data_IF_867536618315
#
_entry.id   IF_867536618315
#
_cell.length_a   1.000
_cell.length_b   1.000
_cell.length_c   1.000
_cell.angle_alpha   90.00
_cell.angle_beta   90.00
_cell.angle_gamma   90.00
#
_symmetry.space_group_name_H-M   'P 1'
#
loop_
_entity.id
_entity.type
_entity.pdbx_description
1 polymer ?
#
# COMPACT_ATOMS: atom_id res chain seq x y z
N UNK A 1 -5.23 -27.29 -0.06
CA UNK A 1 -6.21 -26.40 -0.99
C UNK A 1 -5.92 -24.59 -0.47
N UNK A 2 -5.23 -24.31 -1.29
CA UNK A 2 -5.71 -22.64 -1.08
C UNK A 2 -7.18 -22.27 -1.24
N UNK A 3 -7.50 -21.35 -0.30
CA UNK A 3 -8.81 -20.72 0.17
C UNK A 3 -8.81 -19.02 0.19
N UNK A 4 -10.01 -18.69 -0.26
CA UNK A 4 -10.23 -17.25 -0.60
C UNK A 4 -9.78 -16.21 0.80
N UNK A 5 -10.24 -16.87 1.73
CA UNK A 5 -9.79 -16.20 3.09
C UNK A 5 -8.02 -15.87 3.34
N UNK A 6 -7.41 -16.67 2.55
CA UNK A 6 -5.99 -16.45 2.07
C UNK A 6 -5.94 -15.80 1.76
N UNK A 7 -6.45 -14.63 0.88
CA UNK A 7 -6.26 -14.20 -0.54
C UNK A 7 -7.48 -12.74 -0.13
N UNK A 8 -7.21 -12.27 0.88
CA UNK A 8 -8.86 -11.20 0.61
C UNK A 8 -8.32 -9.64 0.44
N UNK A 9 -9.10 -9.71 -0.94
CA UNK A 9 -9.11 -8.09 -1.61
C UNK A 9 -9.71 -7.16 -0.11
N UNK A 10 -9.52 -7.71 0.96
CA UNK A 10 -9.61 -6.62 2.38
C UNK A 10 -9.17 -4.92 2.33
N UNK A 11 -8.04 -4.68 1.16
CA UNK A 11 -8.06 -3.53 0.84
C UNK A 11 -8.44 -2.60 0.37
N UNK A 12 -9.38 -2.88 -0.68
CA UNK A 12 -10.99 -2.99 -1.48
C UNK A 12 -11.86 -2.21 -0.77
N UNK A 13 -12.13 -3.56 0.28
CA UNK A 13 -13.38 -3.38 0.96
C UNK A 13 -13.74 -2.05 1.83
N UNK A 14 -15.18 -1.47 2.02
CA UNK A 14 -15.64 -0.49 2.71
C UNK A 14 -14.76 -0.67 3.94
N UNK A 15 -14.35 0.39 4.80
CA UNK A 15 -13.77 0.82 6.10
C UNK A 15 -12.13 -0.09 6.14
N UNK A 16 -11.40 0.09 4.96
CA UNK A 16 -10.03 -0.36 4.98
C UNK A 16 -9.22 0.64 4.93
N UNK A 17 -8.91 1.37 6.24
CA UNK A 17 -8.13 1.89 7.29
C UNK A 17 -6.28 1.81 6.05
N UNK A 18 -6.34 2.47 4.60
CA UNK A 18 -5.45 2.79 4.26
C UNK A 18 -4.56 3.71 4.48
N UNK A 19 -2.95 3.16 5.28
CA UNK A 19 -2.27 4.82 5.82
C UNK A 19 -2.14 5.23 4.80
N UNK A 20 -1.71 6.77 5.22
CA UNK A 20 -1.43 7.52 4.42
C UNK A 20 -0.10 7.50 3.94
N UNK A 21 0.88 7.78 2.76
CA UNK A 21 2.08 8.04 2.73
C UNK A 21 2.69 9.10 3.57
N UNK A 22 2.42 9.78 4.16
CA UNK A 22 3.64 10.32 5.75
C UNK A 22 3.36 9.59 6.90
N UNK A 23 2.09 8.78 6.74
CA UNK A 23 2.22 7.84 7.76
C UNK A 23 3.47 6.40 7.97
N UNK A 24 3.32 6.22 6.73
CA UNK A 24 4.21 4.91 6.16
C UNK A 24 5.44 5.63 6.22
N UNK A 25 5.94 7.09 5.57
CA UNK A 25 6.87 7.75 5.50
C UNK A 25 8.00 7.58 7.06
N UNK A 26 6.93 7.79 7.58
CA UNK A 26 7.49 7.93 9.24
C UNK A 26 7.67 6.83 9.80
N UNK A 27 7.03 5.70 9.58
CA UNK A 27 7.00 4.57 10.24
C UNK A 27 8.51 4.19 9.61
N UNK A 28 8.80 4.04 8.23
CA UNK A 28 9.99 3.41 7.63
C UNK A 28 11.12 4.12 8.30
N UNK A 29 11.01 5.69 8.67
CA UNK A 29 12.05 6.28 8.88
C UNK A 29 12.29 6.20 10.51
N UNK A 30 11.46 5.60 11.17
CA UNK A 30 11.41 4.63 12.81
C UNK A 30 12.10 3.18 12.55
N UNK A 31 11.19 2.61 12.02
CA UNK A 31 11.78 0.64 12.23
C UNK A 31 12.46 0.54 10.74
N UNK A 32 12.20 1.00 10.15
CA UNK A 32 13.22 1.17 8.67
C UNK A 32 12.95 -0.05 7.78
N UNK A 33 11.63 -0.87 7.47
CA UNK A 33 10.61 -1.56 7.27
C UNK A 33 9.17 -0.96 6.76
N UNK A 34 8.35 -1.52 6.53
CA UNK A 34 7.08 -0.91 5.92
C UNK A 34 6.07 -1.77 6.76
N UNK A 35 5.28 -0.81 7.05
CA UNK A 35 4.07 -1.18 8.57
C UNK A 35 3.55 -2.59 8.10
N UNK A 36 3.53 -3.43 8.59
CA UNK A 36 2.87 -4.89 8.53
C UNK A 36 4.00 -5.69 7.90
N UNK A 37 4.95 -4.96 7.70
CA UNK A 37 6.03 -6.32 6.86
C UNK A 37 6.69 -6.29 8.36
N UNK A 38 7.28 -7.71 8.49
CA UNK A 38 8.40 -7.99 10.01
C UNK A 38 9.89 -7.14 9.22
N UNK A 39 10.67 -6.94 10.22
CA UNK A 39 12.06 -6.72 9.89
C UNK A 39 12.64 -7.87 8.92
N UNK A 40 14.02 -7.46 8.31
CA UNK A 40 14.87 -8.65 7.90
C UNK A 40 15.19 -9.51 9.37
N UNK A 41 15.50 -9.23 10.04
CA UNK A 41 16.31 -9.74 11.35
C UNK A 41 14.70 -11.14 12.37
N UNK A 42 13.76 -10.29 11.68
CA UNK A 42 12.67 -10.92 12.57
C UNK A 42 12.05 -12.24 11.47
N UNK A 43 12.25 -11.63 10.18
CA UNK A 43 12.11 -12.76 9.16
C UNK A 43 12.70 -14.04 8.97
N UNK A 44 14.09 -13.54 9.90
CA UNK A 44 15.71 -14.71 10.32
C UNK A 44 14.78 -15.69 11.33
N UNK A 45 14.72 -14.83 12.54
CA UNK A 45 14.27 -15.96 13.62
C UNK A 45 12.95 -16.37 13.52
N UNK A 46 11.88 -16.11 13.07
CA UNK A 46 10.71 -16.61 12.83
C UNK A 46 10.67 -17.40 11.59
N UNK A 47 11.46 -17.73 10.55
CA UNK A 47 11.71 -18.25 9.45
C UNK A 47 10.14 -17.52 8.26
N UNK A 48 10.27 -18.21 7.10
CA UNK A 48 9.05 -17.99 6.13
C UNK A 48 8.61 -19.20 6.29
N UNK A 49 6.98 -18.75 5.94
CA UNK A 49 5.89 -19.16 5.38
C UNK A 49 6.08 -18.65 4.02
N UNK A 50 5.98 -19.36 3.09
CA UNK A 50 5.80 -18.65 1.68
C UNK A 50 4.07 -18.23 1.36
N UNK A 51 3.56 -19.22 2.14
CA UNK A 51 2.13 -18.48 1.64
C UNK A 51 1.73 -17.11 2.60
N UNK A 52 1.96 -17.03 3.38
CA UNK A 52 1.76 -16.02 4.32
C UNK A 52 2.75 -14.66 3.90
N UNK A 53 3.58 -15.09 3.09
CA UNK A 53 4.64 -13.89 2.74
C UNK A 53 3.61 -13.34 1.42
N UNK A 54 3.70 -14.13 0.64
CA UNK A 54 3.05 -14.00 -0.27
C UNK A 54 1.79 -12.94 -0.62
N UNK A 55 0.60 -13.52 0.80
CA UNK A 55 -0.40 -12.66 1.43
C UNK A 55 -0.44 -11.81 1.62
N UNK A 56 1.21 -11.48 2.45
CA UNK A 56 1.18 -10.36 2.95
C UNK A 56 1.67 -9.14 1.84
N UNK A 57 2.73 -9.73 0.73
CA UNK A 57 3.28 -9.16 -0.19
C UNK A 57 2.14 -8.84 -1.29
N UNK A 58 1.14 -9.31 -1.72
CA UNK A 58 0.08 -8.87 -2.42
C UNK A 58 -1.02 -7.75 -1.91
N UNK A 59 -1.33 -7.98 0.05
CA UNK A 59 -1.59 -6.49 0.28
C UNK A 59 -1.04 -5.46 -0.09
N UNK A 60 0.33 -5.43 0.81
CA UNK A 60 0.88 -4.27 0.21
C UNK A 60 1.13 -4.01 -1.47
N UNK A 61 0.85 -4.63 -2.28
CA UNK A 61 0.56 -4.07 -3.89
C UNK A 61 -0.93 -4.04 -3.69
N UNK A 62 -1.70 -4.16 -3.36
CA UNK A 62 -2.93 -3.61 -3.44
C UNK A 62 -2.96 -2.19 -2.67
N UNK A 63 -2.33 -2.37 -1.33
CA UNK A 63 -2.43 -1.33 -0.66
C UNK A 63 -1.45 0.37 -1.75
N UNK A 64 -0.63 0.14 -2.17
CA UNK A 64 0.50 0.52 -3.29
C UNK A 64 -0.41 1.46 -4.64
N UNK A 65 -1.29 0.13 -4.90
CA UNK A 65 -2.31 0.31 -6.17
C UNK A 65 -3.45 1.24 -5.92
N UNK A 66 -3.97 1.33 -5.14
CA UNK A 66 -4.71 2.53 -4.14
C UNK A 66 -4.05 3.58 -3.76
N UNK A 67 -2.95 3.71 -3.38
CA UNK A 67 -2.22 5.02 -3.92
C UNK A 67 -1.78 5.62 -4.78
N UNK A 68 -1.90 4.55 -6.05
CA UNK A 68 -1.17 5.13 -7.36
C UNK A 68 -2.52 5.50 -8.08
N UNK A 69 -3.82 5.09 -7.32
CA UNK A 69 -4.75 5.68 -8.30
C UNK A 69 -5.45 6.75 -7.65
N UNK A 70 -5.26 7.02 -6.05
CA UNK A 70 -5.23 8.46 -6.00
C UNK A 70 -4.35 9.38 -6.05
N UNK A 71 -2.84 9.25 -6.67
CA UNK A 71 -2.18 10.17 -7.21
C UNK A 71 -2.54 10.58 -8.49
N UNK A 72 -2.88 9.47 -9.83
CA UNK A 72 -3.52 9.46 -10.78
C UNK A 72 -4.65 10.54 -10.76
N UNK A 73 -5.47 10.67 -9.92
CA UNK A 73 -6.43 11.25 -9.78
C UNK A 73 -6.14 12.91 -9.59
N UNK A 74 -5.21 12.96 -8.65
CA UNK A 74 -5.04 14.18 -8.49
C UNK A 74 -3.96 14.60 -9.06
N UNK A 75 -2.89 14.14 -10.22
CA UNK A 75 -2.36 14.74 -11.08
C UNK A 75 -2.95 14.97 -12.31
N UNK A 76 -4.62 14.63 -12.65
CA UNK A 76 -6.00 15.08 -14.06
C UNK A 76 -6.10 16.16 -13.17
N UNK A 77 -6.39 16.28 -11.60
CA UNK A 77 -6.90 17.50 -11.67
C UNK A 77 -6.10 18.35 -11.43
N UNK A 78 -4.95 18.96 -11.40
CA UNK A 78 -3.63 19.55 -11.24
C UNK A 78 -3.76 20.23 -12.99
N UNK A 79 -3.01 18.71 -13.87
CA UNK A 79 -3.39 19.24 -15.34
C UNK A 79 -4.80 20.13 -15.59
N UNK A 80 -6.11 19.54 -15.05
CA UNK A 80 -7.33 20.44 -15.52
C UNK A 80 -7.28 22.10 -15.21
N UNK A 81 -6.43 21.89 -14.02
CA UNK A 81 -6.35 23.73 -13.06
C UNK A 81 -5.09 24.40 -13.88
N UNK A 82 -3.86 23.76 -14.26
CA UNK A 82 -3.24 24.36 -15.40
C UNK A 82 -3.70 24.81 -16.35
N UNK A 83 -4.37 23.76 -17.26
CA UNK A 83 -5.40 24.35 -19.01
C UNK A 83 -6.56 25.47 -18.48
N UNK A 84 -6.84 25.61 -17.51
CA UNK A 84 -8.16 26.41 -16.82
C UNK A 84 -7.63 27.57 -16.69
N UNK A 85 -6.09 27.67 -16.42
CA UNK A 85 -5.12 29.10 -16.46
C UNK A 85 -4.50 29.37 -17.07
N UNK A 86 -4.97 29.34 -18.76
CA UNK A 86 -4.06 29.64 -19.44
C UNK A 86 -4.98 29.72 -21.14
N UNK A 87 -6.18 30.23 -20.51
CA UNK A 87 -7.02 30.81 -21.46
C UNK A 87 -6.91 32.19 -21.18
N UNK A 88 -7.23 33.14 -21.95
CA UNK A 88 -7.14 34.23 -22.10
C UNK A 88 -8.56 34.79 -22.24
#
# INVERSE_FOLDING_TARGET
MLNEDQWEDRVFKPGYELKSLPEVKTFIAEYGHLPGVPSACEMVDQGLDVLQTDAMLLKKIEELTLHAIRLEERVKELERAATKGSKP
#
